data_IF_903276182994
#
_entry.id   IF_903276182994
#
_cell.length_a   1.000
_cell.length_b   1.000
_cell.length_c   1.000
_cell.angle_alpha   90.00
_cell.angle_beta   90.00
_cell.angle_gamma   90.00
#
_symmetry.space_group_name_H-M   'P 1'
#
loop_
_entity.id
_entity.type
_entity.pdbx_description
1 polymer ?
#
# COMPACT_ATOMS: atom_id res chain seq x y z
N UNK A 1 24.96 -2.60 56.15
CA UNK A 1 25.70 -3.02 55.05
C UNK A 1 25.38 -4.74 54.57
N UNK A 2 24.52 -4.69 53.76
CA UNK A 2 24.39 -6.31 53.71
C UNK A 2 24.04 -6.37 51.96
N UNK A 3 25.08 -7.19 51.46
CA UNK A 3 25.27 -6.98 49.90
C UNK A 3 24.17 -8.33 49.92
N UNK A 4 23.11 -8.36 48.97
CA UNK A 4 22.41 -9.03 48.51
C UNK A 4 23.16 -9.93 47.31
N UNK A 5 23.69 -11.28 47.33
CA UNK A 5 23.71 -11.80 46.59
C UNK A 5 22.63 -11.97 45.16
N UNK A 6 22.72 -12.09 44.18
CA UNK A 6 21.68 -12.72 43.43
C UNK A 6 22.32 -14.17 43.14
N UNK A 7 21.32 -14.90 42.79
CA UNK A 7 20.75 -16.48 42.90
C UNK A 7 20.90 -16.18 41.25
N UNK A 8 21.85 -16.70 40.62
CA UNK A 8 21.78 -17.46 38.85
C UNK A 8 21.52 -18.24 39.21
N UNK A 9 20.23 -18.82 38.76
CA UNK A 9 19.78 -19.77 38.07
C UNK A 9 20.63 -19.99 36.75
N UNK A 10 21.70 -20.77 36.65
CA UNK A 10 22.20 -22.06 35.68
C UNK A 10 21.13 -23.02 35.09
N UNK A 11 20.63 -22.82 34.24
CA UNK A 11 19.49 -23.91 33.99
C UNK A 11 21.09 -25.07 33.09
N UNK A 12 21.74 -25.98 34.21
CA UNK A 12 22.66 -26.49 33.49
C UNK A 12 22.02 -27.60 32.19
N UNK A 13 23.09 -27.18 31.31
CA UNK A 13 23.00 -28.28 29.92
C UNK A 13 23.10 -29.13 30.77
N UNK A 14 21.68 -30.48 30.05
CA UNK A 14 22.72 -31.91 30.09
C UNK A 14 22.83 -31.97 28.69
N UNK A 15 24.31 -32.41 28.96
CA UNK A 15 25.53 -32.91 27.90
C UNK A 15 25.16 -34.11 26.92
N UNK A 16 24.29 -34.20 26.83
CA UNK A 16 23.51 -35.83 26.06
C UNK A 16 22.31 -35.30 24.83
N UNK A 17 22.48 -36.03 23.80
CA UNK A 17 21.48 -35.78 22.65
C UNK A 17 21.99 -34.21 21.68
N UNK A 18 23.03 -33.59 21.50
CA UNK A 18 22.88 -33.26 19.81
C UNK A 18 23.99 -33.76 19.33
N UNK A 19 23.11 -35.46 18.71
CA UNK A 19 23.52 -36.33 17.94
C UNK A 19 23.03 -36.60 17.15
N UNK A 20 22.33 -35.79 16.39
CA UNK A 20 21.00 -36.37 15.20
C UNK A 20 21.14 -35.28 14.15
N UNK A 21 22.27 -35.06 13.56
CA UNK A 21 22.63 -34.25 12.61
C UNK A 21 22.48 -35.20 11.15
N UNK A 22 21.61 -34.76 10.00
CA UNK A 22 21.75 -35.39 8.74
C UNK A 22 20.59 -36.61 8.44
N UNK A 23 19.37 -36.29 7.96
CA UNK A 23 18.36 -37.43 6.91
C UNK A 23 17.97 -38.37 8.27
N UNK A 24 17.03 -37.27 9.24
CA UNK A 24 16.54 -38.26 10.38
C UNK A 24 14.92 -38.63 9.44
N UNK A 25 14.24 -39.71 10.41
CA UNK A 25 12.29 -39.95 10.35
C UNK A 25 11.85 -38.69 9.33
N UNK A 26 11.90 -37.44 9.90
CA UNK A 26 11.65 -36.40 9.40
C UNK A 26 12.17 -35.62 8.51
N UNK A 27 12.32 -35.37 7.27
CA UNK A 27 13.19 -34.52 6.43
C UNK A 27 11.99 -34.10 5.54
N UNK A 28 12.36 -32.22 5.68
CA UNK A 28 11.25 -31.42 5.00
C UNK A 28 12.21 -31.13 3.53
N UNK A 29 11.33 -31.47 2.40
CA UNK A 29 11.69 -31.09 1.25
C UNK A 29 11.55 -29.96 0.37
N UNK A 30 10.13 -28.70 1.11
CA UNK A 30 9.94 -27.75 0.64
C UNK A 30 8.83 -27.05 2.28
N UNK A 31 8.91 -25.88 1.74
CA UNK A 31 7.45 -25.45 2.81
C UNK A 31 7.01 -23.95 1.70
N UNK A 32 6.02 -23.81 1.40
CA UNK A 32 5.29 -22.80 0.74
C UNK A 32 4.11 -22.40 1.24
N UNK A 33 3.94 -21.16 0.84
CA UNK A 33 2.48 -20.40 1.87
C UNK A 33 1.53 -19.97 0.42
N UNK A 34 0.51 -20.88 0.69
CA UNK A 34 -0.39 -21.49 -0.50
C UNK A 34 -1.41 -20.19 -0.83
N UNK A 35 -1.83 -19.36 -1.47
CA UNK A 35 -2.84 -18.12 -1.53
C UNK A 35 -4.37 -18.69 -0.88
N UNK A 36 -4.17 -19.87 -1.12
CA UNK A 36 -5.74 -20.57 -0.81
C UNK A 36 -5.44 -20.70 0.38
N UNK A 37 -4.76 -21.34 1.51
CA UNK A 37 -4.62 -21.46 2.68
C UNK A 37 -4.68 -20.48 3.46
N UNK A 38 -4.40 -19.09 2.98
CA UNK A 38 -3.83 -17.40 3.72
C UNK A 38 -5.51 -16.82 3.53
N UNK A 39 -6.23 -17.11 3.07
CA UNK A 39 -7.70 -15.88 2.82
C UNK A 39 -7.94 -16.12 4.69
N UNK A 40 -8.99 -15.12 4.37
CA UNK A 40 -9.70 -14.32 5.35
C UNK A 40 -11.18 -15.35 5.18
N UNK A 41 -11.10 -15.97 6.34
CA UNK A 41 -12.36 -16.95 6.39
C UNK A 41 -13.85 -16.35 5.84
N UNK A 42 -14.67 -16.85 5.18
CA UNK A 42 -15.83 -16.52 4.10
C UNK A 42 -16.00 -15.50 3.22
N UNK A 43 -14.76 -14.72 3.39
CA UNK A 43 -13.86 -13.58 2.31
C UNK A 43 -13.05 -13.97 0.73
N UNK A 44 -13.17 -13.70 -0.04
CA UNK A 44 -11.60 -13.34 -1.39
C UNK A 44 -10.74 -12.71 -0.97
N UNK A 45 -10.90 -11.73 -0.02
CA UNK A 45 -9.48 -11.44 0.79
C UNK A 45 -8.31 -11.83 1.28
N UNK A 46 -7.24 -11.80 1.19
CA UNK A 46 -5.67 -12.62 1.76
C UNK A 46 -5.89 -12.00 2.99
N UNK A 47 -4.71 -12.69 4.03
CA UNK A 47 -4.55 -11.95 5.47
C UNK A 47 -3.48 -10.61 5.06
N UNK A 48 -3.63 -9.98 6.37
CA UNK A 48 -2.92 -9.22 5.91
C UNK A 48 -1.31 -9.69 6.52
N UNK A 49 -0.95 -10.78 7.07
CA UNK A 49 0.07 -11.65 7.55
C UNK A 49 0.63 -12.03 6.07
N UNK A 50 -0.11 -12.92 4.85
CA UNK A 50 0.12 -13.28 4.17
C UNK A 50 0.73 -12.19 3.10
N UNK A 51 0.10 -11.01 2.38
CA UNK A 51 0.13 -9.99 2.29
C UNK A 51 1.83 -9.24 2.59
N UNK A 52 2.16 -9.77 3.94
CA UNK A 52 3.68 -8.92 4.32
C UNK A 52 4.54 -9.55 3.81
N UNK A 53 4.27 -11.08 3.49
CA UNK A 53 5.65 -11.74 2.25
C UNK A 53 5.64 -11.14 0.98
N UNK A 54 5.11 -10.31 0.92
CA UNK A 54 5.65 -9.61 -0.24
C UNK A 54 6.00 -8.51 -0.98
N UNK A 55 6.60 -7.54 -2.03
CA UNK A 55 6.28 -6.04 -2.09
C UNK A 55 4.67 -5.54 -2.03
N UNK A 56 4.21 -4.72 -0.80
CA UNK A 56 2.92 -4.23 -1.21
C UNK A 56 2.59 -3.25 -2.53
N UNK A 57 2.70 -3.95 -3.23
CA UNK A 57 1.67 -3.16 -4.88
C UNK A 57 0.58 -2.44 -3.98
N UNK A 58 0.92 -1.24 -4.27
CA UNK A 58 -0.28 -0.62 -4.39
C UNK A 58 -1.26 -0.59 -5.77
N UNK A 59 -2.48 -0.50 -6.12
CA UNK A 59 -3.49 -0.54 -5.19
C UNK A 59 -3.34 -1.93 -4.62
N UNK A 60 -4.32 -1.95 -3.11
CA UNK A 60 -4.96 -2.97 -2.30
C UNK A 60 -6.44 -3.89 -2.69
N UNK A 61 -5.99 -3.86 -3.98
CA UNK A 61 -7.27 -5.20 -5.11
C UNK A 61 -6.18 -6.55 -4.69
N UNK A 62 -6.10 -7.02 -3.62
CA UNK A 62 -5.38 -8.23 -3.09
C UNK A 62 -6.32 -9.45 -3.74
N UNK A 63 -6.93 -9.32 -5.16
CA UNK A 63 -7.39 -10.36 -5.92
C UNK A 63 -6.45 -10.76 -6.92
N UNK A 64 -5.71 -9.76 -6.91
CA UNK A 64 -4.43 -9.45 -7.87
C UNK A 64 -3.13 -10.15 -7.54
N UNK A 65 -3.12 -10.80 -6.13
CA UNK A 65 -2.05 -11.59 -5.85
C UNK A 65 -2.30 -12.71 -6.96
N UNK A 66 -1.03 -13.07 -7.80
CA UNK A 66 -1.11 -14.21 -8.79
C UNK A 66 -0.38 -15.91 -8.37
N UNK A 67 -0.15 -16.31 -9.22
CA UNK A 67 0.52 -17.47 -8.63
C UNK A 67 1.75 -17.35 -9.26
N UNK A 68 1.89 -16.46 -10.03
CA UNK A 68 3.38 -16.06 -10.37
C UNK A 68 4.22 -15.28 -8.62
N UNK A 69 3.87 -14.77 -8.23
CA UNK A 69 4.10 -14.46 -7.00
C UNK A 69 4.31 -15.12 -5.46
N UNK A 70 3.44 -16.29 -5.70
CA UNK A 70 3.76 -17.20 -4.85
C UNK A 70 4.49 -18.15 -5.59
N UNK A 71 4.95 -18.79 -6.72
CA UNK A 71 6.11 -19.00 -7.10
C UNK A 71 7.02 -18.17 -6.93
N UNK A 72 7.28 -17.12 -7.28
CA UNK A 72 8.47 -16.17 -6.91
C UNK A 72 8.77 -16.37 -5.23
N UNK A 73 7.77 -16.35 -4.08
CA UNK A 73 8.59 -16.73 -2.84
C UNK A 73 9.00 -17.56 -2.65
N UNK A 74 8.01 -18.79 -2.98
CA UNK A 74 8.61 -20.10 -2.88
C UNK A 74 10.05 -20.44 -3.32
N UNK A 75 10.28 -19.74 -4.58
CA UNK A 75 11.73 -20.11 -4.96
C UNK A 75 12.79 -19.44 -4.20
N UNK A 76 12.20 -18.56 -3.13
CA UNK A 76 13.11 -17.99 -2.47
C UNK A 76 13.33 -18.71 -1.09
N UNK A 77 12.92 -19.45 -0.97
CA UNK A 77 12.47 -20.34 0.60
C UNK A 77 14.00 -21.07 0.50
N UNK A 78 14.98 -21.18 1.20
CA UNK A 78 15.72 -21.81 1.49
C UNK A 78 15.77 -23.04 2.52
N UNK A 79 16.37 -24.45 2.08
CA UNK A 79 16.05 -25.14 3.52
C UNK A 79 17.76 -25.27 3.84
N UNK A 80 18.29 -25.24 4.50
CA UNK A 80 20.19 -25.20 5.00
C UNK A 80 19.67 -26.27 6.00
N UNK A 81 19.32 -27.56 6.08
CA UNK A 81 19.80 -28.63 7.45
C UNK A 81 18.10 -28.26 7.91
N UNK A 82 18.09 -28.00 9.23
CA UNK A 82 16.86 -27.54 9.85
C UNK A 82 16.60 -26.04 9.89
N UNK A 83 17.29 -25.61 9.31
CA UNK A 83 16.91 -23.61 8.80
C UNK A 83 16.06 -23.67 7.67
N UNK A 84 15.51 -23.41 7.74
CA UNK A 84 14.46 -22.86 6.70
C UNK A 84 14.00 -21.22 6.76
N UNK A 85 14.60 -20.26 5.35
CA UNK A 85 14.79 -19.40 5.60
C UNK A 85 13.56 -19.02 4.35
N UNK A 86 12.75 -17.66 4.90
CA UNK A 86 11.65 -17.43 3.84
C UNK A 86 12.35 -16.23 3.74
N UNK A 87 13.06 -16.08 2.52
CA UNK A 87 13.56 -14.69 1.66
C UNK A 87 12.54 -13.72 1.21
N UNK A 88 11.93 -12.79 2.10
CA UNK A 88 11.58 -11.46 1.53
C UNK A 88 11.71 -10.92 1.15
N UNK A 89 10.83 -10.00 -0.01
CA UNK A 89 11.47 -8.65 -0.54
C UNK A 89 11.28 -7.49 0.49
N UNK A 90 12.60 -6.90 0.09
CA UNK A 90 13.02 -5.34 0.88
C UNK A 90 11.77 -4.58 0.83
N UNK A 91 11.13 -3.92 2.32
CA UNK A 91 9.84 -3.02 2.07
C UNK A 91 10.01 -2.00 3.20
N UNK A 92 10.11 -0.72 3.09
CA UNK A 92 10.46 -0.13 4.23
C UNK A 92 9.06 0.15 5.15
N UNK A 93 7.82 -0.09 4.41
CA UNK A 93 6.46 0.02 5.34
C UNK A 93 6.02 -1.06 5.19
N UNK A 94 6.51 -2.27 5.72
CA UNK A 94 5.98 -3.35 6.17
C UNK A 94 5.63 -3.57 7.62
N UNK A 95 4.71 -3.22 8.03
CA UNK A 95 4.21 -3.72 9.10
C UNK A 95 3.12 -4.12 9.09
N UNK A 96 3.11 -5.31 9.65
CA UNK A 96 1.79 -6.35 10.34
C UNK A 96 1.51 -5.91 11.61
N UNK A 97 0.36 -4.86 11.72
CA UNK A 97 -0.42 -4.53 12.91
C UNK A 97 -0.82 -5.72 13.86
N UNK A 98 -1.62 -6.65 13.16
CA UNK A 98 -2.13 -7.98 14.18
C UNK A 98 -1.95 -9.56 14.34
N UNK A 99 -2.24 -9.51 15.64
CA UNK A 99 -1.37 -11.11 15.95
C UNK A 99 -2.24 -11.80 14.94
N UNK A 100 -1.95 -13.06 14.32
CA UNK A 100 -2.44 -14.09 13.53
C UNK A 100 -1.85 -15.27 13.27
N UNK A 101 -2.63 -15.96 12.26
CA UNK A 101 -1.48 -17.07 11.43
C UNK A 101 -1.49 -17.54 9.84
N UNK A 102 0.53 -17.66 9.74
CA UNK A 102 0.06 -17.66 8.57
C UNK A 102 0.44 -19.14 8.33
N UNK A 103 -0.63 -19.35 7.16
CA UNK A 103 -0.21 -21.26 7.24
C UNK A 103 0.46 -21.50 6.04
N UNK A 104 1.46 -22.37 6.61
CA UNK A 104 2.46 -22.73 5.83
C UNK A 104 2.02 -24.10 5.19
N UNK A 105 2.24 -24.62 3.99
CA UNK A 105 2.43 -26.40 3.35
C UNK A 105 3.58 -26.66 3.56
N UNK A 106 3.80 -27.91 4.28
CA UNK A 106 5.46 -28.56 4.64
C UNK A 106 5.07 -29.83 3.43
N UNK A 107 5.92 -29.83 2.61
CA UNK A 107 6.28 -31.13 2.69
C UNK A 107 7.47 -32.46 2.83
N UNK A 108 7.32 -33.21 3.25
CA UNK A 108 8.34 -34.18 3.68
C UNK A 108 8.87 -35.57 2.82
N UNK A 109 9.98 -35.64 2.55
CA UNK A 109 10.58 -36.53 1.54
C UNK A 109 9.76 -37.87 1.48
N UNK A 110 9.12 -38.09 2.82
CA UNK A 110 8.26 -39.78 3.35
C UNK A 110 7.50 -39.33 4.28
N UNK A 111 6.31 -39.84 4.65
CA UNK A 111 5.45 -40.29 5.50
C UNK A 111 6.57 -40.64 6.86
N UNK A 112 6.45 -40.21 7.82
CA UNK A 112 7.02 -40.33 9.03
C UNK A 112 6.70 -41.75 9.95
N UNK A 113 7.12 -42.65 10.48
CA UNK A 113 6.71 -43.41 11.56
C UNK A 113 6.53 -42.88 12.69
N UNK A 114 5.30 -43.05 13.76
CA UNK A 114 5.28 -42.36 14.88
C UNK A 114 5.69 -41.17 15.42
N UNK A 115 5.70 -40.13 14.09
CA UNK A 115 5.68 -39.10 14.66
C UNK A 115 4.35 -37.82 14.43
N UNK A 116 4.35 -37.37 15.35
CA UNK A 116 3.49 -36.24 15.64
C UNK A 116 3.99 -34.81 15.25
N UNK A 117 2.95 -34.17 15.11
CA UNK A 117 3.20 -32.86 15.04
C UNK A 117 3.23 -32.09 16.66
N UNK A 118 3.65 -31.07 17.50
CA UNK A 118 4.23 -30.78 18.64
C UNK A 118 2.89 -29.54 18.73
N UNK A 119 2.99 -28.68 17.92
CA UNK A 119 1.52 -27.95 17.67
C UNK A 119 -0.11 -28.33 17.98
N UNK A 120 0.06 -29.27 17.19
CA UNK A 120 -1.47 -29.64 17.00
C UNK A 120 -1.72 -31.08 17.75
N UNK A 121 -0.72 -31.86 18.55
CA UNK A 121 -0.37 -32.91 18.78
C UNK A 121 -1.22 -34.16 17.90
N UNK A 122 -0.77 -34.12 16.38
CA UNK A 122 -1.48 -34.69 15.35
C UNK A 122 -0.60 -35.76 15.30
N UNK A 123 -0.99 -37.22 14.54
CA UNK A 123 0.15 -37.87 13.98
C UNK A 123 0.43 -37.43 12.38
N UNK A 124 1.35 -37.25 11.59
CA UNK A 124 1.41 -37.05 10.41
C UNK A 124 1.91 -38.13 9.65
N UNK A 125 0.38 -38.07 8.71
CA UNK A 125 -0.22 -39.46 7.95
C UNK A 125 0.08 -39.35 6.53
N UNK A 126 0.73 -38.23 6.07
CA UNK A 126 0.94 -37.80 4.71
C UNK A 126 2.26 -36.95 4.50
N UNK A 127 3.00 -36.92 3.21
CA UNK A 127 4.36 -36.44 3.11
C UNK A 127 3.63 -34.67 2.78
N UNK A 128 2.53 -34.72 2.77
CA UNK A 128 1.84 -33.16 2.49
C UNK A 128 1.02 -32.36 3.97
N UNK A 129 1.49 -31.29 4.58
CA UNK A 129 0.86 -31.39 5.51
C UNK A 129 0.57 -29.54 5.80
N UNK A 130 -0.66 -28.85 6.49
CA UNK A 130 -0.61 -27.81 6.44
C UNK A 130 0.42 -27.58 8.15
N UNK A 131 0.72 -26.40 8.52
CA UNK A 131 1.56 -25.52 9.50
C UNK A 131 0.57 -24.46 9.99
N UNK A 132 -0.07 -24.17 10.98
CA UNK A 132 -0.05 -22.57 11.31
C UNK A 132 0.90 -22.00 11.93
N UNK A 133 1.72 -21.28 11.53
CA UNK A 133 3.20 -20.32 12.32
C UNK A 133 2.35 -19.22 12.71
N UNK A 134 2.46 -19.30 13.86
CA UNK A 134 1.76 -17.38 14.94
C UNK A 134 2.96 -16.68 14.80
N UNK A 135 2.00 -15.65 14.05
CA UNK A 135 3.04 -14.02 14.28
C UNK A 135 1.92 -13.39 15.29
N UNK A 136 3.14 -12.47 16.08
CA UNK A 136 2.90 -11.47 17.22
C UNK A 136 2.25 -10.34 16.11
N UNK A 137 1.40 -9.09 16.80
CA UNK A 137 1.38 -7.99 16.62
C UNK A 137 2.70 -7.42 16.37
N UNK A 138 2.60 -6.56 15.09
CA UNK A 138 3.67 -5.78 14.68
C UNK A 138 5.45 -6.59 14.65
N UNK A 139 5.49 -8.30 15.15
CA UNK A 139 6.33 -8.80 14.66
C UNK A 139 6.76 -8.81 13.01
N UNK A 140 5.39 -8.79 12.27
CA UNK A 140 6.30 -9.27 10.79
C UNK A 140 6.50 -7.31 10.73
N UNK A 141 7.71 -6.99 10.65
CA UNK A 141 7.92 -5.45 10.49
C UNK A 141 8.99 -5.01 9.67
N UNK A 142 9.08 -3.75 9.30
CA UNK A 142 10.38 -3.16 8.87
C UNK A 142 11.24 -3.16 10.25
N UNK A 143 11.08 -2.52 11.21
CA UNK A 143 11.55 -2.46 11.85
C UNK A 143 12.48 -3.56 12.62
N UNK A 144 11.75 -4.76 12.83
CA UNK A 144 12.46 -6.14 13.17
C UNK A 144 13.01 -6.88 12.09
N UNK A 145 13.13 -6.13 10.56
CA UNK A 145 13.82 -6.79 9.79
C UNK A 145 14.93 -6.38 9.03
N UNK A 146 15.01 -4.90 9.13
CA UNK A 146 16.29 -4.17 9.25
C UNK A 146 17.71 -4.79 9.55
N UNK A 147 18.17 -4.22 9.03
CA UNK A 147 19.54 -4.30 9.59
C UNK A 147 20.25 -5.66 10.01
N UNK A 148 19.82 -6.97 8.93
CA UNK A 148 20.03 -8.09 9.18
C UNK A 148 19.48 -8.88 10.17
N UNK A 149 17.95 -8.53 10.82
CA UNK A 149 16.72 -8.77 11.75
C UNK A 149 16.27 -10.12 11.25
N UNK A 150 15.92 -10.91 12.05
CA UNK A 150 15.37 -12.25 11.60
C UNK A 150 14.06 -12.09 12.71
N UNK A 151 13.17 -13.15 12.12
CA UNK A 151 12.02 -13.64 12.64
C UNK A 151 11.95 -15.08 12.73
N UNK A 152 12.56 -15.63 14.13
CA UNK A 152 12.55 -16.98 13.95
C UNK A 152 11.38 -17.76 14.74
N UNK A 153 10.50 -18.93 13.96
CA UNK A 153 9.60 -19.67 14.76
C UNK A 153 9.84 -21.32 14.19
N UNK A 154 9.44 -21.77 14.77
CA UNK A 154 9.69 -23.53 15.18
C UNK A 154 8.56 -24.32 14.25
N UNK A 155 8.73 -25.27 13.84
CA UNK A 155 8.25 -26.63 13.52
C UNK A 155 9.06 -27.77 14.41
N UNK A 156 8.02 -28.33 15.37
CA UNK A 156 8.15 -29.01 16.70
C UNK A 156 8.05 -30.72 15.92
N UNK A 157 8.53 -31.75 15.96
CA UNK A 157 8.11 -33.10 16.12
C UNK A 157 8.35 -33.54 17.45
N UNK A 158 7.83 -34.90 17.73
CA UNK A 158 7.52 -35.66 18.70
C UNK A 158 7.32 -36.82 17.99
N UNK A 159 8.15 -38.02 18.82
CA UNK A 159 7.60 -39.35 18.73
C UNK A 159 6.75 -39.88 19.39
N UNK A 160 5.83 -39.28 20.10
CA UNK A 160 4.96 -39.78 21.05
C UNK A 160 3.66 -38.84 21.10
N UNK A 161 2.10 -39.12 20.44
CA UNK A 161 1.20 -38.38 20.23
C UNK A 161 1.02 -37.60 21.94
N UNK A 162 0.81 -36.37 21.41
CA UNK A 162 0.57 -35.16 22.90
C UNK A 162 1.89 -35.33 23.60
N UNK A 163 3.05 -35.37 23.20
CA UNK A 163 4.21 -35.40 23.91
C UNK A 163 4.80 -33.84 23.04
N UNK A 164 5.33 -33.27 24.46
CA UNK A 164 6.39 -31.98 24.69
C UNK A 164 7.60 -32.02 24.19
N UNK A 165 8.05 -33.27 24.64
CA UNK A 165 9.38 -33.89 24.30
C UNK A 165 9.70 -33.63 22.54
N UNK A 166 10.49 -32.69 22.89
CA UNK A 166 10.78 -32.34 20.91
C UNK A 166 11.66 -33.64 20.67
N UNK A 167 11.60 -34.03 19.52
CA UNK A 167 12.56 -35.26 19.06
C UNK A 167 13.46 -34.61 17.63
N UNK A 168 12.67 -33.57 16.95
CA UNK A 168 13.19 -32.94 15.96
C UNK A 168 12.64 -31.78 15.89
N UNK A 169 13.67 -30.87 15.78
CA UNK A 169 12.93 -28.98 15.56
C UNK A 169 13.65 -28.56 14.04
N UNK A 170 13.23 -27.40 13.49
CA UNK A 170 13.21 -26.69 12.62
C UNK A 170 12.95 -25.74 12.97
N UNK A 171 13.77 -24.70 12.20
CA UNK A 171 13.54 -23.19 12.19
C UNK A 171 13.31 -22.08 10.90
N UNK A 172 12.12 -21.92 11.45
CA UNK A 172 11.08 -21.02 9.98
C UNK A 172 11.86 -19.73 10.32
N UNK A 173 12.98 -19.12 9.58
CA UNK A 173 13.44 -17.42 9.75
C UNK A 173 12.87 -16.77 8.76
N UNK A 174 12.21 -15.58 8.98
CA UNK A 174 11.80 -14.68 7.29
C UNK A 174 12.71 -13.71 8.22
N UNK A 175 13.18 -13.63 6.62
CA UNK A 175 14.30 -12.07 6.69
C UNK A 175 13.81 -11.51 5.66
N UNK A 176 14.58 -10.48 5.75
CA UNK A 176 14.92 -9.76 4.09
C UNK A 176 15.66 -10.91 2.93
N UNK A 177 15.53 -10.38 2.28
CA UNK A 177 16.44 -11.31 0.89
C UNK A 177 17.06 -10.25 0.42
N UNK A 178 18.52 -10.95 1.54
CA UNK A 178 19.76 -10.63 1.10
C UNK A 178 20.29 -10.47 -0.23
N UNK A 179 20.02 -11.17 -1.04
CA UNK A 179 20.18 -11.37 -2.76
C UNK A 179 19.48 -10.33 -3.45
N UNK A 180 18.26 -9.82 -3.31
CA UNK A 180 17.41 -8.93 -3.88
C UNK A 180 18.24 -7.27 -4.02
N UNK A 181 18.51 -7.19 -5.40
CA UNK A 181 18.88 -5.62 -5.67
C UNK A 181 17.68 -5.02 -5.66
N UNK A 182 17.78 -4.37 -4.44
CA UNK A 182 16.84 -3.12 -4.38
C UNK A 182 16.67 -1.77 -5.29
N UNK A 183 14.90 -2.16 -5.47
CA UNK A 183 14.85 -1.62 -7.00
C UNK A 183 15.10 0.64 -6.67
N UNK A 184 15.77 1.10 -7.53
CA UNK A 184 15.66 2.40 -7.18
C UNK A 184 14.51 3.09 -8.32
N UNK A 185 13.82 2.10 -9.02
CA UNK A 185 12.70 2.91 -9.71
C UNK A 185 11.91 3.62 -8.47
N UNK A 186 11.11 4.78 -8.70
CA UNK A 186 9.69 5.91 -8.41
C UNK A 186 9.90 6.44 -9.16
N UNK A 187 9.61 6.78 -10.39
CA UNK A 187 8.48 7.14 -11.76
C UNK A 187 7.35 6.54 -11.56
N UNK A 188 6.69 7.27 -11.44
CA UNK A 188 5.04 6.63 -11.41
C UNK A 188 4.31 6.70 -13.16
N UNK A 189 5.29 7.13 -14.19
CA UNK A 189 4.92 6.95 -15.15
C UNK A 189 6.46 7.05 -16.51
N UNK A 190 6.09 6.58 -17.38
CA UNK A 190 7.04 6.13 -18.47
C UNK A 190 7.08 7.33 -19.54
N UNK A 191 6.03 8.48 -19.63
CA UNK A 191 6.08 9.07 -20.47
C UNK A 191 5.94 10.31 -19.90
N UNK A 192 7.30 11.13 -20.55
CA UNK A 192 7.20 12.77 -20.06
C UNK A 192 6.13 13.62 -20.96
N UNK A 193 5.15 13.17 -21.57
CA UNK A 193 4.27 13.74 -22.74
C UNK A 193 3.20 14.45 -22.27
N UNK A 194 3.35 15.67 -22.39
CA UNK A 194 1.97 16.87 -22.24
C UNK A 194 0.42 16.16 -22.36
N UNK A 195 0.24 15.70 -21.33
CA UNK A 195 -1.86 15.70 -21.33
C UNK A 195 -1.47 13.94 -21.52
N UNK A 196 -0.39 13.43 -21.30
CA UNK A 196 -0.57 11.89 -21.66
C UNK A 196 -1.10 11.08 -19.64
N UNK A 197 -2.32 10.70 -20.34
CA UNK A 197 -2.51 9.67 -18.85
C UNK A 197 -1.36 8.97 -18.38
N UNK A 198 -1.77 8.99 -16.80
CA UNK A 198 -0.69 8.05 -15.72
C UNK A 198 -1.39 7.11 -15.62
N UNK A 199 -1.76 6.08 -15.94
CA UNK A 199 -2.17 4.88 -16.04
C UNK A 199 -1.99 4.24 -14.38
N UNK A 200 -0.81 4.72 -14.25
CA UNK A 200 -0.61 3.89 -12.61
C UNK A 200 -0.93 4.53 -11.36
N UNK A 201 -1.62 5.60 -11.61
CA UNK A 201 -1.75 6.57 -10.84
C UNK A 201 -3.48 7.14 -11.28
N UNK A 202 -4.74 5.89 -10.41
CA UNK A 202 -6.23 6.73 -10.38
C UNK A 202 -7.06 6.54 -9.79
N UNK A 203 -8.23 6.86 -9.92
CA UNK A 203 -9.04 7.39 -8.62
C UNK A 203 -10.29 6.72 -9.21
N UNK A 204 -11.12 5.63 -8.30
CA UNK A 204 -12.21 5.13 -8.40
C UNK A 204 -13.38 6.56 -8.27
N UNK A 205 -14.62 6.90 -8.87
CA UNK A 205 -15.65 7.39 -8.88
C UNK A 205 -16.56 6.59 -8.05
N UNK A 206 -16.96 7.27 -6.92
CA UNK A 206 -17.97 6.65 -5.93
C UNK A 206 -17.56 5.46 -5.43
N UNK A 207 -16.62 5.32 -4.80
CA UNK A 207 -16.04 4.19 -4.36
C UNK A 207 -16.37 4.29 -2.73
N UNK A 208 -16.52 3.16 -1.82
CA UNK A 208 -16.72 2.95 -0.77
C UNK A 208 -15.66 2.40 0.28
N UNK A 209 -15.37 3.11 1.26
CA UNK A 209 -14.33 2.39 1.93
C UNK A 209 -15.09 2.24 3.40
N UNK A 210 -15.39 0.84 3.98
CA UNK A 210 -16.64 0.83 4.84
C UNK A 210 -17.88 1.54 4.83
N UNK A 211 -18.21 2.37 5.79
CA UNK A 211 -19.03 3.13 5.71
C UNK A 211 -19.00 4.28 5.04
N UNK A 212 -17.82 4.99 4.84
CA UNK A 212 -16.82 6.00 4.26
C UNK A 212 -17.33 5.90 2.41
N UNK A 213 -18.30 6.87 2.34
CA UNK A 213 -18.73 7.27 0.46
C UNK A 213 -17.30 8.20 0.28
N UNK A 214 -16.25 7.61 -0.53
CA UNK A 214 -15.29 8.59 -1.03
C UNK A 214 -16.07 8.85 -2.69
N UNK A 215 -15.86 10.38 -2.74
CA UNK A 215 -16.98 11.23 -4.21
C UNK A 215 -15.23 11.57 -4.60
N UNK A 216 -14.94 10.60 -5.56
CA UNK A 216 -13.69 11.02 -6.46
C UNK A 216 -14.47 11.52 -8.08
N UNK A 217 -15.83 11.51 -7.86
CA UNK A 217 -16.29 12.27 -9.04
C UNK A 217 -17.21 13.41 -9.10
N UNK A 218 -16.21 14.54 -8.84
CA UNK A 218 -16.78 15.88 -9.03
C UNK A 218 -17.41 16.14 -10.47
N UNK A 219 -17.65 15.39 -11.22
CA UNK A 219 -18.35 15.86 -12.77
C UNK A 219 -20.04 15.96 -11.89
N UNK A 220 -20.19 17.11 -11.25
CA UNK A 220 -21.24 18.20 -11.14
C UNK A 220 -22.35 17.25 -10.42
N UNK A 221 -22.44 16.88 -9.07
CA UNK A 221 -23.42 16.21 -7.71
C UNK A 221 -24.48 17.00 -7.23
N UNK A 222 -23.88 18.57 -7.48
CA UNK A 222 -24.63 19.07 -6.37
C UNK A 222 -25.17 20.55 -7.21
N UNK A 223 -25.47 20.57 -8.38
CA UNK A 223 -26.14 21.16 -9.29
C UNK A 223 -28.11 21.72 -8.86
N UNK A 224 -28.44 22.50 -7.85
CA UNK A 224 -30.08 22.56 -7.54
C UNK A 224 -30.60 21.82 -8.83
N UNK A 225 -31.99 21.14 -8.57
CA UNK A 225 -33.17 21.32 -9.32
C UNK A 225 -32.87 22.93 -10.29
N UNK A 226 -32.66 23.09 -11.60
CA UNK A 226 -32.45 24.00 -12.39
C UNK A 226 -31.38 24.60 -12.14
N UNK A 227 -29.98 24.43 -12.16
CA UNK A 227 -28.84 24.45 -12.38
C UNK A 227 -28.58 23.90 -13.16
N UNK A 228 -27.45 23.88 -14.72
CA UNK A 228 -27.14 23.21 -15.48
C UNK A 228 -26.58 21.86 -14.84
N UNK A 229 -27.65 20.57 -15.35
CA UNK A 229 -27.54 19.29 -15.12
C UNK A 229 -25.96 19.03 -16.33
N UNK A 230 -25.20 18.53 -15.61
CA UNK A 230 -24.05 17.62 -16.18
C UNK A 230 -24.65 16.64 -17.00
N UNK A 231 -25.86 16.84 -17.44
CA UNK A 231 -26.01 15.51 -18.91
C UNK A 231 -25.38 15.83 -20.03
N UNK A 232 -24.93 16.86 -19.96
CA UNK A 232 -24.21 16.62 -21.29
C UNK A 232 -22.17 16.87 -20.95
N UNK A 233 -21.63 16.25 -19.73
CA UNK A 233 -20.57 15.41 -19.35
C UNK A 233 -20.62 14.00 -19.76
N UNK A 234 -20.67 13.48 -20.83
CA UNK A 234 -20.72 11.92 -21.40
C UNK A 234 -19.05 11.89 -20.75
N UNK A 235 -18.79 11.45 -19.09
CA UNK A 235 -17.61 10.79 -18.79
C UNK A 235 -17.88 8.96 -18.74
N UNK A 236 -18.10 8.58 -19.66
CA UNK A 236 -18.18 6.83 -19.79
C UNK A 236 -17.23 5.89 -18.71
N UNK A 237 -16.13 6.53 -17.82
CA UNK A 237 -15.81 5.36 -16.86
C UNK A 237 -15.79 6.07 -15.60
N UNK A 238 -15.48 4.77 -14.98
CA UNK A 238 -15.65 4.65 -13.53
C UNK A 238 -14.22 5.24 -12.73
N UNK A 239 -13.49 5.59 -13.87
CA UNK A 239 -12.05 5.99 -12.77
C UNK A 239 -11.65 7.03 -13.61
N UNK A 240 -10.76 7.72 -12.89
CA UNK A 240 -10.32 9.51 -12.85
C UNK A 240 -9.09 9.03 -12.91
N UNK A 241 -7.71 9.41 -14.20
CA UNK A 241 -6.40 9.40 -14.20
C UNK A 241 -6.14 10.95 -14.60
N UNK A 242 -5.20 11.50 -13.62
CA UNK A 242 -4.49 12.02 -13.77
C UNK A 242 -3.34 12.14 -15.23
N UNK A 243 -2.94 13.73 -15.55
CA UNK A 243 -2.08 13.62 -16.64
C UNK A 243 -0.94 14.51 -16.46
N UNK A 244 0.20 14.88 -17.29
CA UNK A 244 1.43 15.30 -16.92
C UNK A 244 1.19 16.66 -17.40
N UNK A 245 0.83 17.97 -16.50
CA UNK A 245 1.41 19.13 -16.50
C UNK A 245 2.68 19.49 -17.53
N UNK A 246 2.35 19.98 -18.96
CA UNK A 246 3.40 20.33 -19.90
C UNK A 246 4.63 20.93 -19.37
N UNK A 247 5.38 20.86 -18.84
CA UNK A 247 6.79 21.92 -17.99
C UNK A 247 7.64 21.28 -18.14
N UNK A 248 8.54 21.17 -18.96
CA UNK A 248 9.83 20.52 -19.65
C UNK A 248 11.04 21.06 -18.62
N UNK A 249 11.03 21.63 -17.05
CA UNK A 249 11.65 21.67 -15.99
C UNK A 249 11.54 21.32 -14.85
N UNK A 250 10.58 20.61 -14.57
CA UNK A 250 10.26 20.03 -13.51
C UNK A 250 10.73 18.09 -13.45
N UNK A 251 11.71 18.17 -12.48
CA UNK A 251 12.17 16.76 -12.88
C UNK A 251 11.52 15.64 -11.79
N UNK A 252 11.29 16.64 -10.45
CA UNK A 252 10.93 15.85 -9.47
C UNK A 252 12.23 15.33 -8.18
N UNK A 253 12.99 16.27 -8.10
CA UNK A 253 14.15 15.41 -7.64
C UNK A 253 14.20 16.16 -6.16
N UNK A 254 13.05 17.37 -6.31
CA UNK A 254 12.82 18.58 -5.15
C UNK A 254 11.46 18.87 -5.04
N UNK A 255 10.66 19.31 -3.83
CA UNK A 255 9.93 19.54 -3.85
C UNK A 255 9.45 20.31 -4.83
N UNK A 256 10.67 21.89 -4.61
CA UNK A 256 10.63 22.70 -5.30
C UNK A 256 10.51 22.64 -6.76
N UNK A 257 10.70 21.66 -7.16
CA UNK A 257 10.87 20.88 -8.77
C UNK A 257 10.39 19.70 -8.46
N UNK A 258 8.85 19.60 -7.93
CA UNK A 258 8.05 18.38 -8.07
C UNK A 258 6.96 18.32 -9.84
N UNK A 259 6.86 17.72 -10.20
CA UNK A 259 6.86 16.46 -11.22
C UNK A 259 4.94 16.95 -11.32
N UNK A 260 4.65 18.29 -12.10
CA UNK A 260 3.39 18.35 -12.10
C UNK A 260 2.11 18.08 -12.74
N UNK A 261 1.20 17.01 -12.26
CA UNK A 261 0.23 16.34 -12.38
C UNK A 261 -1.19 17.25 -12.24
N UNK A 262 -2.01 16.94 -13.14
CA UNK A 262 -3.55 17.43 -13.09
C UNK A 262 -4.75 16.64 -13.22
N UNK A 263 -5.95 16.70 -13.17
CA UNK A 263 -7.13 15.87 -13.81
C UNK A 263 -7.13 16.01 -14.93
N UNK A 264 -7.53 15.06 -15.97
CA UNK A 264 -8.01 15.50 -17.36
C UNK A 264 -8.71 16.26 -17.22
N UNK A 265 -9.45 17.19 -17.71
CA UNK A 265 -11.02 17.98 -17.98
C UNK A 265 -11.38 17.04 -18.96
N UNK A 266 -13.48 16.98 -18.93
CA UNK A 266 -14.19 16.95 -19.95
C UNK A 266 -14.93 18.56 -20.33
N UNK A 267 -14.93 18.19 -21.70
CA UNK A 267 -15.44 19.75 -22.05
C UNK A 267 -17.02 19.57 -21.57
N UNK A 268 -17.09 21.23 -21.18
CA UNK A 268 -18.51 21.48 -20.53
C UNK A 268 -18.95 22.14 -21.95
N UNK A 269 -19.83 21.35 -22.91
CA UNK A 269 -20.83 21.83 -23.73
C UNK A 269 -22.19 22.08 -23.16
N UNK A 270 -22.51 23.36 -22.42
CA UNK A 270 -23.94 23.61 -22.49
C UNK A 270 -24.30 24.94 -22.92
N UNK A 271 -25.54 24.67 -23.93
CA UNK A 271 -26.38 26.24 -24.37
C UNK A 271 -27.23 26.01 -23.09
N UNK A 272 -26.48 27.28 -21.59
CA UNK A 272 -27.64 27.74 -20.52
C UNK A 272 -26.65 28.39 -19.83
N UNK A 273 -26.83 29.93 -19.55
CA UNK A 273 -26.40 30.51 -18.60
C UNK A 273 -25.09 30.62 -18.36
N UNK A 274 -24.02 31.10 -19.00
CA UNK A 274 -22.75 31.12 -18.81
C UNK A 274 -22.13 31.63 -17.58
N UNK A 275 -21.27 30.77 -17.02
CA UNK A 275 -20.17 30.80 -16.54
C UNK A 275 -19.40 30.76 -17.75
N UNK A 276 -19.01 31.92 -17.97
CA UNK A 276 -17.79 31.92 -19.16
C UNK A 276 -16.71 31.40 -18.46
N UNK A 277 -16.11 30.46 -18.71
CA UNK A 277 -14.73 29.43 -18.42
C UNK A 277 -14.35 30.30 -19.81
N UNK A 278 -13.15 30.71 -19.59
CA UNK A 278 -12.69 31.80 -20.68
C UNK A 278 -12.06 30.67 -22.29
N UNK A 279 -12.84 30.40 -23.03
CA UNK A 279 -12.86 29.19 -23.99
C UNK A 279 -11.67 29.10 -24.70
N UNK A 280 -10.71 30.18 -24.42
CA UNK A 280 -9.79 29.88 -25.54
C UNK A 280 -8.20 29.23 -24.65
N UNK A 281 -8.54 28.63 -23.80
CA UNK A 281 -7.50 27.21 -23.26
C UNK A 281 -7.98 26.80 -24.32
N UNK A 282 -6.84 26.15 -24.85
CA UNK A 282 -7.03 24.72 -25.27
C UNK A 282 -6.67 23.56 -24.18
N UNK A 283 -6.98 23.88 -22.95
CA UNK A 283 -6.54 22.89 -21.30
C UNK A 283 -8.00 22.12 -21.23
N UNK A 284 -7.29 20.56 -21.47
CA UNK A 284 -8.08 19.76 -21.08
C UNK A 284 -7.96 19.33 -19.53
N UNK A 285 -8.28 20.17 -19.17
CA UNK A 285 -7.81 19.83 -17.52
C UNK A 285 -9.06 20.12 -16.08
N UNK A 286 -9.53 19.25 -15.62
CA UNK A 286 -10.35 18.94 -14.66
C UNK A 286 -10.21 20.11 -13.78
N UNK A 287 -11.77 20.42 -13.40
CA UNK A 287 -12.10 21.86 -12.56
C UNK A 287 -12.61 21.43 -11.21
N UNK A 288 -12.05 22.19 -10.22
CA UNK A 288 -13.12 22.62 -8.85
C UNK A 288 -13.27 23.59 -9.08
N UNK A 289 -14.66 23.80 -9.00
CA UNK A 289 -15.42 25.03 -8.54
C UNK A 289 -16.82 25.22 -9.07
N UNK A 290 -17.97 25.10 -8.46
CA UNK A 290 -19.00 26.29 -8.19
C UNK A 290 -19.41 26.94 -6.88
N UNK A 291 -19.10 27.94 -6.45
CA UNK A 291 -19.83 28.58 -5.27
C UNK A 291 -20.57 29.81 -6.27
N UNK A 292 -22.15 29.98 -5.83
CA UNK A 292 -22.61 31.05 -6.33
C UNK A 292 -22.74 32.21 -5.07
N UNK A 293 -22.32 33.62 -5.58
CA UNK A 293 -22.24 34.49 -4.68
C UNK A 293 -23.11 34.64 -3.62
N UNK A 294 -23.91 34.50 -3.50
CA UNK A 294 -25.36 34.42 -2.61
C UNK A 294 -25.38 33.56 -1.67
N UNK A 295 -24.28 33.66 -0.51
CA UNK A 295 -24.40 33.22 0.84
C UNK A 295 -24.17 32.06 0.23
N UNK A 296 -22.58 31.76 1.10
CA UNK A 296 -22.24 30.32 2.08
C UNK A 296 -23.23 31.03 3.08
N UNK A 297 -24.84 30.33 3.18
CA UNK A 297 -25.19 30.64 4.31
C UNK A 297 -24.48 29.98 5.51
N UNK A 298 -24.01 30.58 6.41
CA UNK A 298 -23.14 30.26 7.69
C UNK A 298 -23.13 28.47 7.62
N UNK A 299 -23.83 28.01 7.24
CA UNK A 299 -24.21 26.60 7.39
C UNK A 299 -23.60 25.55 6.30
N UNK A 300 -22.85 26.20 4.95
CA UNK A 300 -23.16 25.58 3.78
C UNK A 300 -21.31 25.96 3.60
N UNK A 301 -20.67 24.48 3.53
CA UNK A 301 -19.31 24.42 3.14
C UNK A 301 -19.32 23.90 1.87
N UNK A 302 -18.11 23.93 0.91
CA UNK A 302 -17.85 23.53 -0.85
C UNK A 302 -18.05 22.02 -0.20
N UNK A 303 -18.71 21.02 -0.88
CA UNK A 303 -18.85 19.71 -0.93
C UNK A 303 -17.22 19.17 -0.60
N UNK A 304 -17.26 18.58 0.21
CA UNK A 304 -16.17 17.85 0.89
C UNK A 304 -15.65 16.85 -0.06
N UNK A 305 -14.78 16.81 -1.30
CA UNK A 305 -14.42 15.94 -1.60
C UNK A 305 -13.77 15.08 -1.44
N UNK A 306 -13.23 13.65 -1.08
CA UNK A 306 -12.80 12.74 -0.71
C UNK A 306 -12.30 11.99 -1.48
N UNK A 307 -10.79 12.20 -1.81
CA UNK A 307 -9.63 11.26 -2.52
C UNK A 307 -9.11 10.26 -2.47
N UNK A 308 -9.05 9.08 -2.92
CA UNK A 308 -8.15 8.42 -2.99
C UNK A 308 -7.99 7.73 -3.90
N UNK A 309 -6.36 7.68 -4.31
CA UNK A 309 -5.63 7.18 -5.26
C UNK A 309 -5.95 5.18 -5.21
N UNK A 310 -6.58 4.62 -5.20
CA UNK A 310 -7.33 3.38 -5.08
C UNK A 310 -7.35 2.68 -6.32
N UNK A 311 -6.74 3.20 -7.27
CA UNK A 311 -6.29 2.31 -8.48
C UNK A 311 -4.94 2.23 -8.75
N UNK A 312 -3.85 2.92 -7.96
CA UNK A 312 -2.58 3.10 -8.11
C UNK A 312 -1.36 2.37 -8.30
N UNK A 313 -0.51 1.73 -9.13
CA UNK A 313 0.27 0.76 -9.39
C UNK A 313 1.62 1.75 -9.46
N UNK A 314 2.51 0.62 -8.28
CA UNK A 314 3.85 1.88 -8.03
C UNK A 314 4.98 0.81 -8.48
N UNK A 315 5.83 1.51 -9.13
CA UNK A 315 7.32 0.60 -9.79
C UNK A 315 7.52 -0.27 -8.68
N UNK A 316 7.93 -1.34 -8.94
CA UNK A 316 8.99 -2.41 -8.09
C UNK A 316 8.93 -2.07 -6.54
N UNK A 317 8.56 -2.04 -5.93
CA UNK A 317 7.94 -1.64 -4.46
C UNK A 317 8.47 -0.63 -4.20
N UNK A 318 7.92 0.29 -4.82
CA UNK A 318 8.12 1.52 -4.28
C UNK A 318 6.48 2.32 -3.73
N UNK A 319 6.80 3.43 -2.73
CA UNK A 319 5.51 3.87 -2.09
C UNK A 319 5.59 4.87 -1.99
N UNK A 320 4.32 5.63 -1.47
CA UNK A 320 3.54 6.70 -1.90
C UNK A 320 4.59 7.44 0.22
N UNK A 321 4.98 8.41 0.08
CA UNK A 321 5.79 8.94 1.42
C UNK A 321 5.04 10.61 1.34
N UNK A 322 5.13 11.00 2.53
CA UNK A 322 4.67 12.66 2.68
C UNK A 322 5.96 13.13 3.58
N UNK A 323 6.79 12.40 4.47
CA UNK A 323 7.91 12.79 5.35
C UNK A 323 8.64 13.27 5.14
N UNK A 324 8.91 14.53 5.74
CA UNK A 324 9.77 15.61 5.37
C UNK A 324 9.34 16.48 4.47
N UNK A 325 7.92 16.52 3.76
CA UNK A 325 7.16 17.91 3.01
C UNK A 325 6.91 18.48 4.11
N UNK A 326 7.54 19.62 3.59
CA UNK A 326 7.09 21.17 4.49
C UNK A 326 5.23 21.70 3.49
N UNK A 327 5.39 21.38 2.61
CA UNK A 327 4.17 21.95 1.68
C UNK A 327 3.98 23.78 1.81
N UNK A 328 2.58 24.07 1.47
CA UNK A 328 2.51 25.72 1.21
C UNK A 328 1.20 26.25 1.43
N UNK A 329 1.37 27.29 2.63
CA UNK A 329 0.00 27.89 3.19
C UNK A 329 -1.31 26.73 3.84
N UNK A 330 -0.61 25.53 4.64
CA UNK A 330 -1.94 24.56 4.95
C UNK A 330 -3.07 24.99 5.63
N UNK A 331 -2.32 25.84 6.49
CA UNK A 331 -3.88 26.19 7.36
C UNK A 331 -4.33 27.44 7.15
N UNK A 332 -3.83 27.98 6.11
CA UNK A 332 -4.23 29.83 5.70
C UNK A 332 -5.40 29.88 5.17
N UNK A 333 -6.54 30.49 5.68
CA UNK A 333 -7.50 30.87 4.67
C UNK A 333 -7.19 31.72 3.42
N UNK A 334 -8.05 32.12 2.48
CA UNK A 334 -8.04 32.57 0.79
C UNK A 334 -6.54 32.31 0.82
N UNK A 335 -5.70 31.42 0.72
CA UNK A 335 -4.60 31.61 -0.28
C UNK A 335 -4.47 30.43 -1.33
N UNK A 336 -3.69 29.68 -2.27
CA UNK A 336 -3.68 29.26 -2.88
C UNK A 336 -2.44 27.92 -1.82
N UNK A 337 -2.79 26.39 -1.59
CA UNK A 337 -2.30 25.98 -0.89
C UNK A 337 -2.02 24.19 -1.45
N UNK A 338 -0.71 24.25 -0.66
CA UNK A 338 0.17 23.23 -1.77
C UNK A 338 0.26 22.47 -0.30
N UNK A 339 -0.64 21.23 -0.36
CA UNK A 339 -0.31 20.40 1.08
C UNK A 339 0.15 19.02 1.10
N UNK A 340 1.36 18.76 1.68
CA UNK A 340 1.06 16.85 1.70
C UNK A 340 0.17 16.22 2.10
N UNK A 341 -0.10 15.35 1.65
CA UNK A 341 -1.39 14.49 1.58
C UNK A 341 -0.78 13.13 0.85
N UNK A 342 -1.21 11.66 1.47
CA UNK A 342 -0.88 10.68 1.32
C UNK A 342 -1.40 10.23 0.05
N UNK A 343 -1.49 10.15 -1.41
CA UNK A 343 -2.26 9.11 -2.04
C UNK A 343 -3.22 7.98 -1.79
N UNK A 344 -2.34 7.33 -0.85
CA UNK A 344 -3.07 5.69 -0.71
C UNK A 344 -3.96 5.90 0.52
N UNK A 345 -4.29 7.33 1.01
CA UNK A 345 -5.02 7.62 2.31
C UNK A 345 -6.21 8.52 1.55
N UNK A 346 -7.40 8.44 2.08
CA UNK A 346 -8.85 9.02 1.95
C UNK A 346 -7.72 10.60 2.76
N UNK A 347 -7.97 11.59 1.91
CA UNK A 347 -7.54 13.27 1.78
C UNK A 347 -8.69 13.96 1.00
N UNK A 348 -8.90 15.21 1.82
CA UNK A 348 -10.15 16.26 1.46
C UNK A 348 -9.47 17.35 0.91
N UNK A 349 -10.13 18.06 -0.17
CA UNK A 349 -9.25 19.54 -0.68
C UNK A 349 -10.06 20.00 -0.73
N UNK A 350 -10.23 21.16 -0.01
CA UNK A 350 -11.37 22.37 0.01
C UNK A 350 -10.56 23.62 -0.98
N UNK A 351 -11.39 24.21 -1.06
CA UNK A 351 -10.81 25.72 -2.30
C UNK A 351 -11.54 26.64 -1.62
N UNK A 352 -10.60 27.50 -1.23
CA UNK A 352 -11.51 28.49 -0.27
C UNK A 352 -11.22 29.84 -0.45
N UNK A 353 -10.66 29.42 -2.45
CA UNK A 353 -10.53 31.13 -2.94
C UNK A 353 -10.72 30.87 -4.51
N UNK A 354 -11.33 31.91 -5.06
CA UNK A 354 -11.57 32.19 -6.66
C UNK A 354 -10.24 31.94 -7.13
N UNK A 355 -9.83 32.06 -8.34
CA UNK A 355 -9.39 31.96 -9.53
C UNK A 355 -7.59 31.36 -9.07
N UNK A 356 -7.50 30.58 -7.45
CA UNK A 356 -6.26 29.99 -7.01
C UNK A 356 -6.65 28.59 -6.79
N UNK A 357 -5.64 28.01 -7.88
CA UNK A 357 -5.71 26.41 -8.00
C UNK A 357 -5.22 25.64 -6.28
N UNK A 358 -5.65 24.57 -6.10
CA UNK A 358 -4.99 23.87 -4.96
C UNK A 358 -4.23 22.61 -5.51
N UNK A 359 -3.14 22.40 -4.67
CA UNK A 359 -2.78 21.01 -4.62
C UNK A 359 -2.54 20.49 -3.74
N UNK A 360 -2.22 19.31 -3.66
CA UNK A 360 -1.12 17.84 -3.19
C UNK A 360 -0.09 17.55 -3.52
N UNK A 361 1.14 17.77 -2.64
CA UNK A 361 2.34 17.49 -3.20
C UNK A 361 2.41 16.22 -1.82
N UNK A 362 3.35 15.15 -2.83
CA UNK A 362 3.37 13.59 -2.00
C UNK A 362 4.85 13.11 -2.85
N UNK A 363 5.49 12.46 -2.05
CA UNK A 363 6.60 11.64 -2.92
C UNK A 363 6.47 9.87 -3.13
N UNK A 364 6.91 9.84 -4.11
CA UNK A 364 7.16 8.29 -4.37
C UNK A 364 8.73 8.00 -4.23
N UNK A 365 8.77 7.04 -3.46
CA UNK A 365 10.23 6.59 -2.60
C UNK A 365 10.82 5.30 -3.18
N UNK A 366 11.36 4.82 -3.81
CA UNK A 366 11.44 3.40 -4.43
C UNK A 366 12.21 2.25 -3.50
N UNK A 367 12.03 1.26 -3.72
CA UNK A 367 12.38 0.32 -3.02
C UNK A 367 13.31 0.00 -1.94
N UNK A 368 14.45 0.73 -2.82
CA UNK A 368 16.00 0.96 -1.90
C UNK A 368 15.69 2.24 -0.54
N UNK A 369 14.62 2.72 -0.50
CA UNK A 369 14.13 3.96 0.21
C UNK A 369 14.74 5.32 0.27
N UNK A 370 16.03 5.01 -0.89
CA UNK A 370 16.53 6.81 -1.30
C UNK A 370 16.36 7.43 -2.22
N UNK A 371 15.87 6.62 -3.29
CA UNK A 371 15.97 7.47 -4.40
C UNK A 371 14.66 7.84 -4.62
N UNK A 372 13.57 9.13 -4.79
CA UNK A 372 12.46 9.20 -4.47
C UNK A 372 12.43 10.38 -5.42
N UNK A 373 10.43 10.56 -5.51
CA UNK A 373 10.47 11.27 -6.93
C UNK A 373 9.27 12.30 -6.25
N UNK A 374 9.17 13.52 -6.32
CA UNK A 374 8.55 14.62 -5.34
C UNK A 374 7.40 14.63 -6.86
N UNK A 375 5.77 14.79 -6.56
CA UNK A 375 4.78 14.99 -7.76
C UNK A 375 3.71 15.94 -7.03
N UNK A 376 3.21 17.02 -7.82
CA UNK A 376 2.60 17.80 -7.27
C UNK A 376 1.01 17.80 -8.05
N UNK A 377 0.22 16.99 -7.68
CA UNK A 377 -1.02 16.80 -8.14
C UNK A 377 -2.01 18.35 -8.20
N UNK A 378 -2.18 18.71 -8.95
CA UNK A 378 -3.24 20.30 -9.17
C UNK A 378 -4.58 19.85 -9.15
N UNK A 379 -5.31 20.51 -8.27
CA UNK A 379 -6.79 20.67 -8.61
C UNK A 379 -6.86 22.43 -9.09
N UNK A 380 -7.13 22.29 -10.46
CA UNK A 380 -7.32 23.87 -10.91
C UNK A 380 -8.99 24.32 -10.41
N UNK A 381 -8.89 25.38 -10.26
CA UNK A 381 -10.11 26.38 -9.69
C UNK A 381 -9.94 27.22 -11.11
N UNK A 382 -11.39 27.30 -11.83
CA UNK A 382 -11.44 27.87 -12.77
C UNK A 382 -12.71 28.74 -12.74
N UNK A 383 -13.18 29.01 -11.18
CA UNK A 383 -14.39 30.05 -10.53
C UNK A 383 -13.47 31.53 -10.89
N UNK A 384 -14.07 32.16 -11.94
CA UNK A 384 -13.85 33.77 -12.34
C UNK A 384 -15.13 34.92 -11.65
N UNK A 385 -14.92 35.55 -10.51
CA UNK A 385 -15.94 36.15 -9.80
C UNK A 385 -16.49 37.15 -10.84
N UNK A 386 -17.99 37.30 -10.56
CA UNK A 386 -18.35 38.47 -11.55
C UNK A 386 -17.85 39.69 -11.99
N UNK A 387 -17.26 40.35 -10.83
CA UNK A 387 -16.41 41.75 -11.10
C UNK A 387 -15.54 41.68 -11.51
N UNK A 388 -14.98 40.68 -11.92
CA UNK A 388 -13.23 40.71 -12.50
C UNK A 388 -13.34 40.78 -14.06
N UNK A 389 -15.06 41.09 -14.90
CA UNK A 389 -14.82 41.35 -16.49
C UNK A 389 -14.24 42.58 -16.43
N UNK A 390 -12.94 43.48 -16.52
CA UNK A 390 -13.11 44.40 -16.99
C UNK A 390 -11.94 44.55 -18.04
N UNK A 391 -13.28 44.55 -19.42
CA UNK A 391 -12.39 44.59 -20.66
C UNK A 391 -10.96 45.72 -20.68
N UNK A 392 -9.72 45.88 -20.52
CA UNK A 392 -8.58 46.62 -21.05
C UNK A 392 -8.62 47.00 -22.39
#
# INVERSE_FOLDING_TARGET
MLASGVIVFSCDKDPDDVAGLNGGEVEIKSVSFLKDKNKVEGKQELTELYKGLFIKKTPSDFSKYSTAEENALSSKIEIKENDIYVNIPYNQVLKVKEVGKLNATVTLAKVPTDVTLVSSSTKIASTTFDIPIRIRACELSHDNLKDDGIITKNIRFSKKVGSKNVAFDYFVHFQYDKKETKSAKCDLFTTTTANAPITQLSFTRDYTIGETKLNNSYVCENTKENYAKCSSLTKTGNVVTPVFSNTSSKDGLSEANAIEIHFGGGTLSASAKTTTFNSSSTDTIFDVAHLEMDKIDDSKSMPNFTFIADGAVLPDGAFFSIEGLEGTNCGKAFSERICPRDPSKPFKISNPMPTKHNSIIFKVVAQNGTDQKFYKLTFKNKYIPPFYNTTS
#
